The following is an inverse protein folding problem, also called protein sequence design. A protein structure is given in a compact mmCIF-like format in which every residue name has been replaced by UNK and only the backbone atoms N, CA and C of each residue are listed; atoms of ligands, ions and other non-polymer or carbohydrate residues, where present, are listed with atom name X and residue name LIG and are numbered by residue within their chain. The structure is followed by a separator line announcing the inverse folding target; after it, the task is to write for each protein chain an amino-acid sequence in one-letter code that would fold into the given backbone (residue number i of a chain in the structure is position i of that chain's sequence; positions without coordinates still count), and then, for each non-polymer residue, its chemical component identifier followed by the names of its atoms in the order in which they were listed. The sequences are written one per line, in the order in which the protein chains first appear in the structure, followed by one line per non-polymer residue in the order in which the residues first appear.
data_IF_501887341021
#
_entry.id   IF_501887341021
#
_cell.length_a   1.000
_cell.length_b   1.000
_cell.length_c   1.000
_cell.angle_alpha   90.00
_cell.angle_beta   90.00
_cell.angle_gamma   90.00
#
_symmetry.space_group_name_H-M   'P 1'
#
loop_
_entity.id
_entity.type
_entity.pdbx_description
1 polymer ?
#
# COMPACT_ATOMS: atom_id res chain seq x y z
N UNK A 1 -10.06 -11.20 5.21
CA UNK A 1 -8.32 -10.51 5.39
C UNK A 1 -8.41 -9.90 4.05
N UNK A 2 -8.63 -8.76 3.87
CA UNK A 2 -8.27 -8.05 2.58
C UNK A 2 -7.38 -7.43 2.34
N UNK A 3 -6.26 -7.75 1.17
CA UNK A 3 -5.34 -6.73 0.94
C UNK A 3 -5.24 -6.20 -0.19
N UNK A 4 -5.73 -5.10 -0.82
CA UNK A 4 -5.82 -4.58 -2.29
C UNK A 4 -4.20 -3.87 -2.53
N UNK A 5 -4.14 -3.97 -3.57
CA UNK A 5 -2.57 -4.21 -4.19
C UNK A 5 -2.74 -2.62 -5.97
N UNK A 6 -2.42 -1.73 -5.77
CA UNK A 6 -2.81 -0.58 -6.86
C UNK A 6 -1.53 -0.82 -7.37
N UNK A 7 -1.25 -0.93 -8.95
CA UNK A 7 -0.34 -1.12 -9.58
C UNK A 7 -0.16 -0.07 -10.83
N UNK A 8 0.33 0.71 -10.80
CA UNK A 8 0.41 1.64 -12.18
C UNK A 8 1.03 3.04 -12.74
N UNK A 9 1.27 3.48 -13.59
CA UNK A 9 2.19 4.10 -14.00
C UNK A 9 2.46 5.80 -12.88
N UNK A 10 3.42 6.49 -12.56
CA UNK A 10 3.39 7.88 -12.08
C UNK A 10 2.13 8.53 -12.65
N UNK A 11 1.38 9.40 -11.46
CA UNK A 11 0.17 10.12 -12.86
C UNK A 11 -1.08 8.88 -12.67
N UNK A 12 -0.75 7.82 -12.98
CA UNK A 12 -2.23 7.36 -13.19
C UNK A 12 -3.36 7.12 -12.68
N UNK A 13 -3.44 8.21 -11.77
CA UNK A 13 -4.95 7.80 -10.34
C UNK A 13 -4.94 7.15 -9.23
N UNK A 14 -3.83 5.90 -8.84
CA UNK A 14 -3.73 5.19 -7.89
C UNK A 14 -4.27 5.63 -6.40
N UNK A 15 -3.40 7.08 -6.50
CA UNK A 15 -3.73 7.75 -5.17
C UNK A 15 -5.17 8.64 -4.91
N UNK A 16 -5.94 8.52 -6.13
CA UNK A 16 -7.07 9.28 -6.41
C UNK A 16 -7.67 7.95 -6.33
N UNK A 17 -7.85 6.65 -6.76
CA UNK A 17 -8.47 5.60 -6.22
C UNK A 17 -8.62 5.18 -5.32
N UNK A 18 -7.44 4.98 -4.88
CA UNK A 18 -7.21 4.71 -3.52
C UNK A 18 -8.14 5.78 -2.41
N UNK A 19 -8.21 6.86 -2.44
CA UNK A 19 -8.78 7.72 -1.02
C UNK A 19 -10.89 7.55 -1.47
N UNK A 20 -11.03 7.11 -3.01
CA UNK A 20 -11.99 6.99 -3.13
C UNK A 20 -12.50 5.55 -2.59
N UNK A 21 -11.79 4.63 -2.96
CA UNK A 21 -12.43 3.70 -1.98
C UNK A 21 -12.00 3.30 -0.71
N UNK A 22 -11.36 4.11 -0.15
CA UNK A 22 -11.17 4.57 1.62
C UNK A 22 -12.32 4.67 1.82
N UNK A 23 -12.91 6.01 1.07
CA UNK A 23 -14.05 6.86 1.27
C UNK A 23 -15.19 5.65 1.79
N UNK A 24 -15.74 5.12 0.53
CA UNK A 24 -17.22 4.54 0.06
C UNK A 24 -16.69 3.26 1.59
N UNK A 25 -15.88 2.42 1.28
CA UNK A 25 -15.48 1.82 2.93
C UNK A 25 -15.99 2.16 3.85
N UNK A 26 -15.04 3.19 4.64
CA UNK A 26 -15.10 3.72 5.58
C UNK A 26 -16.75 4.17 6.11
N UNK A 27 -17.52 4.52 4.76
CA UNK A 27 -18.79 5.24 5.26
C UNK A 27 -19.77 3.90 5.33
N UNK A 28 -19.28 2.65 4.89
CA UNK A 28 -19.77 1.47 5.60
C UNK A 28 -19.38 1.17 6.91
N UNK A 29 -18.74 1.41 7.67
CA UNK A 29 -18.41 1.52 9.01
C UNK A 29 -17.17 0.28 9.00
N UNK A 30 -16.31 -0.26 7.94
CA UNK A 30 -15.00 -0.97 7.43
C UNK A 30 -13.66 -0.16 7.94
N UNK A 31 -13.09 -0.63 8.70
CA UNK A 31 -11.55 -0.23 8.96
C UNK A 31 -10.78 0.18 7.69
N UNK A 32 -10.33 0.90 7.15
CA UNK A 32 -9.90 0.80 6.01
C UNK A 32 -8.44 1.98 6.05
N UNK A 33 -7.10 1.55 5.72
CA UNK A 33 -5.89 2.22 5.94
C UNK A 33 -4.92 1.89 4.18
N UNK A 34 -4.41 3.09 3.72
CA UNK A 34 -3.69 3.33 2.70
C UNK A 34 -2.73 3.30 3.23
N UNK A 35 -1.63 2.72 2.43
CA UNK A 35 0.02 2.18 2.54
C UNK A 35 0.69 3.01 1.63
N UNK A 36 0.70 4.77 1.36
CA UNK A 36 1.79 5.03 0.37
C UNK A 36 2.73 4.62 0.59
N UNK A 37 3.23 3.63 -1.01
CA UNK A 37 4.48 3.48 -1.20
C UNK A 37 5.63 3.96 -0.96
N UNK A 38 5.71 5.19 -1.56
CA UNK A 38 6.40 6.55 -1.09
C UNK A 38 7.24 6.70 0.03
N UNK A 39 6.22 7.21 0.62
CA UNK A 39 6.09 7.58 2.17
C UNK A 39 6.80 6.16 3.04
N UNK A 40 6.34 5.36 2.50
CA UNK A 40 6.22 3.73 3.87
C UNK A 40 8.15 3.64 2.49
N UNK A 41 8.41 3.62 1.98
CA UNK A 41 9.92 3.79 1.10
C UNK A 41 10.93 4.35 1.70
N UNK A 42 10.14 5.83 1.87
CA UNK A 42 11.28 6.49 2.52
C UNK A 42 11.51 6.53 4.35
N UNK A 43 10.70 6.01 4.82
CA UNK A 43 10.51 5.81 6.48
C UNK A 43 10.94 3.82 6.50
N UNK A 44 10.70 2.85 6.03
CA UNK A 44 11.15 1.76 6.36
C UNK A 44 11.98 1.12 5.38
N UNK A 45 12.44 1.81 4.19
CA UNK A 45 13.19 0.78 3.17
C UNK A 45 14.26 1.98 2.67
N UNK A 46 14.76 2.74 3.55
CA UNK A 46 15.91 3.41 3.64
C UNK A 46 17.54 2.74 3.14
N UNK A 47 17.19 1.65 3.44
CA UNK A 47 18.52 0.94 3.57
C UNK A 47 18.18 0.05 1.52
N UNK A 48 17.18 0.72 1.08
CA UNK A 48 16.79 -0.12 0.06
C UNK A 48 17.33 0.79 -1.51
N UNK A 49 18.17 -0.06 -2.25
CA UNK A 49 18.37 1.36 -3.51
C UNK A 49 17.24 1.23 -4.77
N UNK A 50 17.30 1.36 -5.90
CA UNK A 50 16.30 1.05 -6.71
C UNK A 50 16.67 0.29 -7.93
N UNK A 51 17.62 -1.29 -7.35
CA UNK A 51 18.05 -2.39 -8.45
C UNK A 51 16.83 -3.44 -7.95
N UNK A 52 16.71 -4.49 -9.04
CA UNK A 52 15.75 -5.16 -9.11
C UNK A 52 15.58 -6.18 -8.04
N UNK A 53 16.34 -6.22 -7.17
CA UNK A 53 15.96 -7.26 -5.69
C UNK A 53 15.44 -6.33 -5.21
N UNK A 54 16.30 -4.76 -4.47
CA UNK A 54 16.15 -4.25 -3.73
C UNK A 54 13.97 -3.50 -3.99
N UNK A 55 13.57 -3.70 -5.27
CA UNK A 55 12.23 -3.65 -5.77
C UNK A 55 11.46 -5.17 -5.47
N UNK A 56 12.04 -6.07 -5.23
CA UNK A 56 11.21 -7.51 -4.56
C UNK A 56 11.14 -7.13 -2.96
N UNK A 57 12.02 -6.75 -2.58
CA UNK A 57 12.57 -6.87 -0.94
C UNK A 57 11.25 -5.45 -0.67
N UNK A 58 11.53 -4.54 -1.11
CA UNK A 58 10.47 -3.53 -0.63
C UNK A 58 9.02 -3.63 -1.31
N UNK A 59 8.05 -4.42 -1.69
CA UNK A 59 7.51 -5.01 -1.92
C UNK A 59 7.12 -6.40 -0.94
N UNK A 60 7.91 -7.35 -0.66
CA UNK A 60 8.06 -7.98 0.30
C UNK A 60 7.68 -7.30 1.43
N UNK A 61 8.28 -6.40 1.96
CA UNK A 61 8.27 -5.58 3.21
C UNK A 61 6.77 -4.77 3.46
N UNK A 62 6.69 -4.78 2.23
CA UNK A 62 5.21 -3.74 1.50
C UNK A 62 4.09 -4.32 2.22
N UNK A 63 3.88 -6.01 1.55
CA UNK A 63 2.69 -6.76 1.55
C UNK A 63 3.12 -7.22 3.58
N UNK A 64 3.73 -7.48 4.04
CA UNK A 64 4.50 -8.00 5.62
C UNK A 64 3.47 -6.96 6.00
N UNK A 65 3.38 -5.72 5.90
CA UNK A 65 2.65 -4.89 6.86
C UNK A 65 1.14 -4.69 6.34
N UNK A 66 0.79 -4.99 5.19
CA UNK A 66 -0.31 -4.67 4.82
C UNK A 66 -0.93 -5.99 5.46
N UNK A 67 -0.20 -7.24 5.33
CA UNK A 67 -0.88 -8.48 5.76
C UNK A 67 -1.24 -8.36 7.41
N UNK A 68 -0.23 -7.16 7.98
CA UNK A 68 -0.82 -7.72 9.71
C UNK A 68 -1.80 -6.70 9.83
N UNK A 69 -2.19 -5.28 8.98
CA UNK A 69 -3.43 -4.80 8.72
C UNK A 69 -4.45 -5.65 8.84
N UNK A 70 -4.45 -6.55 7.34
CA UNK A 70 -5.57 -7.29 6.71
C UNK A 70 -5.68 -8.25 7.81
N UNK A 71 -4.90 -8.94 8.48
CA UNK A 71 -5.51 -10.09 9.88
C UNK A 71 -6.02 -9.35 11.17
N UNK A 72 -5.88 -8.06 11.57
CA UNK A 72 -6.56 -7.40 12.26
C UNK A 72 -7.93 -6.68 12.50
N UNK A 73 -8.28 -7.06 10.72
CA UNK A 73 -9.92 -6.56 10.63
C UNK A 73 -9.52 -4.81 9.53
N UNK A 74 -8.92 -4.93 9.41
CA UNK A 74 -8.14 -3.07 8.72
C UNK A 74 -7.68 -3.79 7.09
N UNK A 75 -8.90 -2.72 6.21
CA UNK A 75 -8.50 -3.76 4.90
C UNK A 75 -7.63 -2.57 4.25
N UNK A 76 -6.26 -3.42 3.87
CA UNK A 76 -5.25 -2.57 3.59
C UNK A 76 -4.71 -2.26 1.96
N UNK A 77 -5.26 -0.98 1.60
CA UNK A 77 -4.68 -0.73 0.13
C UNK A 77 -3.61 0.12 0.38
N UNK A 78 -2.53 -0.91 -0.32
CA UNK A 78 -1.21 -0.70 -0.87
C UNK A 78 -0.97 0.28 -2.65
N UNK A 79 -1.29 1.13 -2.27
CA UNK A 79 -0.50 2.16 -3.47
C UNK A 79 0.99 2.47 -3.42
N UNK A 80 1.56 1.62 -4.22
CA UNK A 80 3.25 1.98 -4.25
C UNK A 80 3.46 1.75 -6.05
N UNK A 81 4.57 2.43 -5.88
CA UNK A 81 5.44 2.85 -7.54
C UNK A 81 6.36 1.65 -7.66
N UNK A 82 6.65 0.36 -8.31
CA UNK A 82 7.65 0.06 -8.82
C UNK A 82 8.69 0.75 -9.23
#
# INVERSE_FOLDING_TARGET
MILVQLFGLSGAGKTTLANSVKKELSDKNLKVEIIDGDEYRKVICKDLSFSQNDRIENIRRLGFIGNILARNGVIAILSAIS
#
